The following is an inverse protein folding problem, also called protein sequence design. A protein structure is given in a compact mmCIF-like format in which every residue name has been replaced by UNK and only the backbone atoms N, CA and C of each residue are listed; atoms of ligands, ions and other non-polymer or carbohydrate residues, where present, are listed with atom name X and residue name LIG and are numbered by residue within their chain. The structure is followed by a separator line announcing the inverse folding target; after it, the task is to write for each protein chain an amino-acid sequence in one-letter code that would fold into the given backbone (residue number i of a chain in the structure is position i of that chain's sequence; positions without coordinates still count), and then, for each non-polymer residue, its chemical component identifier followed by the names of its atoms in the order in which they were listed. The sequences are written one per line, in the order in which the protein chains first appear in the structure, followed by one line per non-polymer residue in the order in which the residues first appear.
data_IF_703144827347
#
_entry.id   IF_703144827347
#
_cell.length_a   1.000
_cell.length_b   1.000
_cell.length_c   1.000
_cell.angle_alpha   90.00
_cell.angle_beta   90.00
_cell.angle_gamma   90.00
#
_symmetry.space_group_name_H-M   'P 1'
#
loop_
_entity.id
_entity.type
_entity.pdbx_description
1 polymer ?
#
# COMPACT_ATOMS: atom_id res chain seq x y z
N UNK A 1 0.54 -7.90 -23.81
CA UNK A 1 1.48 -9.18 -23.55
C UNK A 1 2.55 -8.61 -22.12
N UNK A 2 2.88 -9.66 -21.53
CA UNK A 2 3.10 -9.72 -20.19
C UNK A 2 4.64 -8.80 -20.12
N UNK A 3 4.83 -8.12 -19.83
CA UNK A 3 5.87 -6.92 -19.72
C UNK A 3 6.99 -7.33 -18.07
N UNK A 4 8.36 -7.68 -18.44
CA UNK A 4 9.08 -7.66 -17.19
C UNK A 4 8.66 -7.33 -15.99
N UNK A 5 8.26 -6.06 -15.94
CA UNK A 5 7.56 -5.64 -14.73
C UNK A 5 6.09 -6.13 -13.98
N UNK A 6 5.48 -6.78 -14.86
CA UNK A 6 3.63 -7.24 -14.97
C UNK A 6 4.12 -8.55 -14.52
N UNK A 7 5.49 -9.29 -14.73
CA UNK A 7 5.42 -10.50 -14.07
C UNK A 7 6.48 -10.10 -12.20
N UNK A 8 6.84 -9.28 -12.03
CA UNK A 8 7.53 -8.97 -11.09
C UNK A 8 6.20 -8.19 -9.76
N UNK A 9 5.10 -7.98 -10.17
CA UNK A 9 4.14 -7.74 -9.62
C UNK A 9 3.67 -9.19 -8.98
N UNK A 10 3.44 -10.06 -10.21
CA UNK A 10 2.63 -11.17 -10.06
C UNK A 10 3.14 -12.52 -9.09
N UNK A 11 4.43 -11.70 -8.78
CA UNK A 11 5.39 -12.51 -8.00
C UNK A 11 4.97 -12.08 -6.09
N UNK A 12 4.46 -10.96 -5.88
CA UNK A 12 3.72 -10.64 -4.29
C UNK A 12 3.01 -11.34 -4.02
N UNK A 13 2.08 -11.99 -4.98
CA UNK A 13 0.66 -12.83 -4.84
C UNK A 13 1.56 -14.19 -4.07
N UNK A 14 2.65 -14.78 -4.56
CA UNK A 14 3.56 -16.05 -3.74
C UNK A 14 4.30 -15.41 -2.75
N UNK A 15 4.59 -14.15 -2.85
CA UNK A 15 5.59 -13.83 -1.90
C UNK A 15 4.40 -13.80 -0.51
N UNK A 16 3.11 -13.16 -0.77
CA UNK A 16 1.51 -13.18 0.26
C UNK A 16 1.52 -14.64 0.63
N UNK A 17 1.54 -15.41 -0.32
CA UNK A 17 1.44 -16.99 0.39
C UNK A 17 2.70 -17.23 1.31
N UNK A 18 3.79 -16.70 1.08
CA UNK A 18 4.79 -17.67 2.75
C UNK A 18 4.35 -17.03 3.66
N UNK A 19 3.89 -16.11 3.87
CA UNK A 19 2.94 -15.58 5.19
C UNK A 19 1.96 -16.82 6.29
N UNK A 20 1.65 -18.01 5.28
CA UNK A 20 0.98 -19.14 5.20
C UNK A 20 2.18 -20.03 6.01
N UNK A 21 3.26 -19.57 5.61
CA UNK A 21 4.26 -20.77 6.73
C UNK A 21 4.44 -19.80 7.87
N UNK A 22 5.28 -20.69 9.21
CA UNK A 22 4.90 -20.50 10.48
C UNK A 22 6.31 -20.04 10.35
N UNK A 23 7.00 -20.20 9.98
CA UNK A 23 8.74 -20.28 9.97
C UNK A 23 9.29 -18.54 9.59
N UNK A 24 9.59 -18.12 11.06
CA UNK A 24 10.30 -16.32 10.76
C UNK A 24 11.08 -15.66 9.84
N UNK A 25 12.26 -17.05 9.24
CA UNK A 25 13.19 -16.57 8.68
C UNK A 25 12.42 -16.34 7.27
N UNK A 26 11.47 -16.93 6.57
CA UNK A 26 10.25 -17.11 5.38
C UNK A 26 9.85 -16.66 5.51
N UNK A 27 9.06 -15.58 6.45
CA UNK A 27 8.36 -14.36 6.27
C UNK A 27 8.67 -13.63 6.12
N UNK A 28 9.57 -13.29 7.02
CA UNK A 28 10.74 -12.15 7.19
C UNK A 28 11.70 -11.57 5.54
N UNK A 29 11.83 -13.08 5.08
CA UNK A 29 12.64 -12.80 3.85
C UNK A 29 11.75 -12.99 2.44
N UNK A 30 9.90 -12.87 2.47
CA UNK A 30 8.80 -13.09 2.03
C UNK A 30 8.72 -11.25 1.76
N UNK A 31 8.51 -10.95 2.91
CA UNK A 31 8.62 -8.98 3.12
C UNK A 31 9.85 -8.39 2.35
N UNK A 32 10.79 -9.02 2.46
CA UNK A 32 12.11 -8.13 2.16
C UNK A 32 11.69 -8.49 0.50
N UNK A 33 11.91 -9.41 0.08
CA UNK A 33 11.63 -10.00 -1.15
C UNK A 33 10.32 -9.00 -2.15
N UNK A 34 9.14 -8.64 -1.03
CA UNK A 34 8.19 -7.65 -1.85
C UNK A 34 8.83 -6.11 -1.67
N UNK A 35 9.55 -5.79 -1.02
CA UNK A 35 9.85 -4.53 -0.89
C UNK A 35 10.79 -4.05 -2.28
N UNK A 36 12.01 -5.23 -2.01
CA UNK A 36 12.79 -4.98 -3.21
C UNK A 36 12.18 -5.34 -4.80
N UNK A 37 11.24 -5.76 -4.73
CA UNK A 37 10.24 -6.11 -6.11
C UNK A 37 9.75 -4.71 -6.29
N UNK A 38 9.11 -4.42 -5.64
CA UNK A 38 8.87 -2.67 -5.79
C UNK A 38 9.13 -1.86 -6.29
N UNK A 39 10.57 -1.56 -5.52
CA UNK A 39 11.88 -0.95 -6.19
C UNK A 39 12.75 -0.84 -7.03
N UNK A 40 12.56 -2.38 -7.41
CA UNK A 40 13.10 -2.65 -8.68
C UNK A 40 12.40 -2.66 -10.02
N UNK A 41 11.19 -2.98 -9.91
CA UNK A 41 9.61 -2.26 -10.74
C UNK A 41 9.80 -0.71 -10.85
N UNK A 42 9.60 -0.15 -9.70
CA UNK A 42 9.88 1.07 -9.65
C UNK A 42 11.16 1.98 -10.91
N UNK A 43 12.15 0.99 -10.58
CA UNK A 43 13.21 1.38 -11.71
C UNK A 43 13.22 1.22 -12.87
N UNK A 44 13.08 -0.10 -12.49
CA UNK A 44 12.59 -0.51 -14.27
C UNK A 44 11.92 0.65 -15.48
N UNK A 45 10.87 0.92 -14.59
CA UNK A 45 9.39 1.19 -15.01
C UNK A 45 10.18 2.61 -15.45
N UNK A 46 10.88 3.72 -14.50
CA UNK A 46 11.83 4.56 -15.01
C UNK A 46 12.87 4.89 -15.77
N UNK A 47 13.69 3.73 -15.70
CA UNK A 47 14.70 3.85 -17.05
C UNK A 47 14.03 2.91 -18.03
N UNK A 48 13.88 2.89 -18.26
CA UNK A 48 12.95 1.62 -19.64
C UNK A 48 12.02 2.58 -20.22
N UNK A 49 10.92 3.32 -19.65
CA UNK A 49 9.58 3.83 -19.96
C UNK A 49 8.52 2.82 -20.30
N UNK A 50 9.03 1.48 -19.93
CA UNK A 50 7.88 0.24 -20.44
C UNK A 50 6.53 0.44 -19.62
N UNK A 51 5.89 1.43 -19.78
CA UNK A 51 4.87 1.32 -19.25
C UNK A 51 3.44 0.69 -19.95
N UNK A 52 3.17 -0.64 -19.63
CA UNK A 52 2.22 -1.31 -20.33
C UNK A 52 0.62 -0.80 -19.12
N UNK A 53 -0.71 -0.95 -19.88
CA UNK A 53 -1.88 -0.25 -19.83
C UNK A 53 -2.35 -1.39 -18.34
N UNK A 54 -1.88 -2.26 -18.36
CA UNK A 54 -1.97 -3.36 -17.40
C UNK A 54 -0.96 -3.62 -16.44
N UNK A 55 0.04 -3.36 -16.55
CA UNK A 55 0.93 -3.44 -15.08
C UNK A 55 0.57 -1.90 -14.12
N UNK A 56 0.44 -0.79 -14.75
CA UNK A 56 0.04 0.51 -14.57
C UNK A 56 -1.77 0.26 -13.15
N UNK A 57 -2.04 -0.56 -13.75
CA UNK A 57 -3.32 -1.21 -12.76
C UNK A 57 -2.47 -2.99 -12.11
N UNK A 58 -2.40 -3.69 -12.51
CA UNK A 58 -1.75 -4.71 -11.25
C UNK A 58 -0.90 -4.42 -10.51
N UNK A 59 0.08 -4.02 -10.32
CA UNK A 59 1.36 -3.48 -9.56
C UNK A 59 0.37 -2.95 -8.33
N UNK A 60 -0.47 -1.88 -8.10
CA UNK A 60 -1.51 -1.43 -6.97
C UNK A 60 -2.20 -2.36 -6.46
N UNK A 61 -2.46 -3.37 -7.38
CA UNK A 61 -3.59 -4.09 -6.99
C UNK A 61 -3.03 -5.47 -6.17
N UNK A 62 -1.56 -5.79 -6.25
CA UNK A 62 -0.92 -6.74 -6.19
C UNK A 62 -0.04 -6.42 -5.00
N UNK A 63 0.36 -5.14 -5.02
CA UNK A 63 0.67 -4.66 -3.68
C UNK A 63 -0.35 -4.27 -2.13
N UNK A 64 -1.67 -4.40 -2.52
CA UNK A 64 -2.62 -4.32 -1.78
C UNK A 64 -3.15 -5.71 -1.32
N UNK A 65 -3.18 -6.48 -2.46
CA UNK A 65 -3.03 -8.09 -2.12
C UNK A 65 -2.24 -8.53 -0.75
N UNK A 66 -0.69 -8.09 -1.01
CA UNK A 66 0.32 -8.77 -0.34
C UNK A 66 0.22 -8.26 1.18
N UNK A 67 -0.36 -6.51 1.22
CA UNK A 67 -0.89 -6.08 2.13
C UNK A 67 -2.28 -6.77 3.33
N UNK A 68 -3.06 -6.86 2.34
CA UNK A 68 -4.34 -7.40 3.01
C UNK A 68 -4.35 -8.65 3.67
N UNK A 69 -3.35 -9.38 2.76
CA UNK A 69 -3.49 -11.09 2.98
C UNK A 69 -2.16 -10.87 4.41
N UNK A 70 -1.13 -10.87 4.39
CA UNK A 70 -0.46 -10.58 5.87
C UNK A 70 -1.47 -9.91 6.70
N UNK A 71 -1.83 -8.93 6.79
CA UNK A 71 -2.70 -8.32 7.61
C UNK A 71 -3.93 -9.53 8.10
N UNK A 72 -4.39 -10.13 6.97
CA UNK A 72 -5.38 -11.29 7.60
C UNK A 72 -4.80 -12.50 8.15
N UNK A 73 -3.65 -13.21 7.82
CA UNK A 73 -2.77 -14.02 8.59
C UNK A 73 -2.68 -13.70 9.93
N UNK A 74 -2.12 -12.24 10.22
CA UNK A 74 -1.84 -11.91 11.72
C UNK A 74 -3.23 -12.04 12.29
N UNK A 75 -4.12 -11.49 11.86
CA UNK A 75 -5.70 -11.39 12.75
C UNK A 75 -5.85 -13.25 13.04
N UNK A 76 -5.64 -13.79 12.48
CA UNK A 76 -5.96 -15.42 12.21
C UNK A 76 -5.28 -15.90 13.54
N UNK A 77 -3.67 -15.96 13.16
CA UNK A 77 -3.11 -16.07 14.48
C UNK A 77 -3.05 -15.28 15.76
N UNK A 78 -4.36 -14.15 15.99
CA UNK A 78 -4.50 -13.26 17.26
C UNK A 78 -2.81 -12.47 17.53
N UNK A 79 -1.90 -12.49 16.79
CA UNK A 79 -0.79 -11.64 16.62
C UNK A 79 -1.25 -9.90 16.77
N UNK A 80 -2.50 -9.89 15.73
CA UNK A 80 -3.08 -8.15 15.29
C UNK A 80 -4.48 -8.77 15.59
N UNK A 81 -5.16 -7.35 16.92
CA UNK A 81 -6.02 -7.29 16.88
C UNK A 81 -7.18 -6.95 15.39
N UNK A 82 -8.08 -7.21 15.16
CA UNK A 82 -9.00 -6.98 13.81
C UNK A 82 -8.77 -4.73 13.93
N UNK A 83 -9.41 -4.36 14.64
CA UNK A 83 -9.47 -3.03 14.78
C UNK A 83 -7.90 -2.39 14.07
N UNK A 84 -6.83 -2.84 14.63
CA UNK A 84 -5.94 -2.20 14.24
C UNK A 84 -5.47 -2.57 12.80
N UNK A 85 -5.60 -3.60 12.48
CA UNK A 85 -5.44 -3.87 11.13
C UNK A 85 -6.64 -2.89 9.92
N UNK A 86 -7.84 -2.81 10.78
CA UNK A 86 -8.86 -1.66 9.93
C UNK A 86 -7.85 0.24 10.43
N UNK A 87 -7.72 0.05 11.04
CA UNK A 87 -6.92 1.56 10.95
C UNK A 87 -5.53 2.11 10.19
N UNK A 88 -5.11 0.45 9.76
CA UNK A 88 -3.63 0.65 8.79
C UNK A 88 -4.52 0.88 7.57
N UNK A 89 -5.44 -0.07 7.47
CA UNK A 89 -6.08 -0.05 6.03
C UNK A 89 -7.59 1.59 5.67
N UNK A 90 -7.41 1.62 6.80
CA UNK A 90 -7.88 3.54 7.04
C UNK A 90 -7.60 4.25 5.42
N UNK A 91 -6.56 4.41 5.64
CA UNK A 91 -5.75 5.29 4.71
C UNK A 91 -5.86 4.89 3.60
N UNK A 92 -5.86 3.84 3.00
CA UNK A 92 -6.42 2.97 1.32
C UNK A 92 -8.22 3.18 1.37
N UNK A 93 -9.04 3.12 2.48
CA UNK A 93 -10.75 3.50 2.06
C UNK A 93 -10.61 5.25 2.02
N UNK A 94 -9.56 6.35 2.76
CA UNK A 94 -9.70 7.89 2.42
C UNK A 94 -9.60 7.72 0.59
N UNK A 95 -8.20 6.70 0.14
CA UNK A 95 -8.25 7.05 -0.82
C UNK A 95 -9.07 6.92 -1.89
N UNK A 96 -9.79 5.69 -1.88
CA UNK A 96 -11.36 5.28 -2.54
C UNK A 96 -11.93 5.99 -2.47
N UNK A 97 -12.74 6.89 -1.24
CA UNK A 97 -13.45 8.03 -1.17
C UNK A 97 -13.31 8.89 -1.76
N UNK A 98 -12.01 9.56 -1.79
CA UNK A 98 -11.55 10.69 -2.93
C UNK A 98 -11.21 10.50 -4.09
N UNK A 99 -11.03 9.22 -4.40
CA UNK A 99 -11.49 8.76 -5.62
C UNK A 99 -12.96 8.65 -6.72
N UNK A 100 -13.87 8.24 -5.74
CA UNK A 100 -15.25 7.98 -5.91
C UNK A 100 -16.07 9.70 -5.83
N UNK A 101 -15.28 10.45 -5.00
CA UNK A 101 -16.02 11.70 -5.01
C UNK A 101 -15.18 12.47 -6.34
N UNK A 102 -14.23 12.80 -6.67
CA UNK A 102 -13.77 12.66 -8.12
C UNK A 102 -14.59 12.19 -9.18
N UNK A 103 -14.89 11.24 -9.04
CA UNK A 103 -15.45 10.20 -10.52
C UNK A 103 -17.29 10.98 -10.48
N UNK A 104 -17.86 11.20 -9.41
CA UNK A 104 -18.83 11.71 -9.12
C UNK A 104 -18.93 13.26 -9.85
N UNK A 105 -17.77 14.17 -9.17
CA UNK A 105 -17.54 15.68 -9.73
C UNK A 105 -17.28 15.68 -11.60
N UNK A 106 -16.83 14.31 -11.94
CA UNK A 106 -16.59 14.51 -13.69
C UNK A 106 -14.84 15.68 -13.82
N UNK A 107 -14.67 15.65 -12.99
CA UNK A 107 -13.09 16.29 -12.85
C UNK A 107 -11.90 15.26 -12.79
N UNK A 108 -11.86 13.72 -13.23
CA UNK A 108 -10.97 12.85 -13.24
C UNK A 108 -9.83 13.07 -14.31
N UNK A 109 -9.99 14.01 -15.42
CA UNK A 109 -8.75 14.17 -16.24
C UNK A 109 -7.65 15.31 -15.88
N UNK A 110 -8.20 16.54 -14.35
CA UNK A 110 -7.83 17.62 -14.26
C UNK A 110 -6.39 17.00 -13.47
N UNK A 111 -6.79 16.06 -12.44
CA UNK A 111 -6.21 15.29 -11.66
C UNK A 111 -5.25 14.60 -11.75
N UNK A 112 -3.63 15.29 -12.62
CA UNK A 112 -2.70 14.54 -12.29
C UNK A 112 -2.53 14.03 -10.78
N UNK A 113 -2.77 13.07 -10.45
CA UNK A 113 -1.99 12.49 -8.88
C UNK A 113 -0.18 13.08 -9.11
N UNK A 114 -0.24 14.33 -8.56
CA UNK A 114 1.19 14.55 -8.39
C UNK A 114 1.42 13.89 -7.42
N UNK A 115 1.88 12.91 -7.10
CA UNK A 115 2.09 11.39 -5.88
C UNK A 115 2.48 12.44 -4.73
N UNK A 116 1.18 12.40 -4.04
CA UNK A 116 1.25 13.23 -2.65
C UNK A 116 2.03 12.62 -1.48
N UNK A 117 2.89 12.85 -1.41
CA UNK A 117 4.39 12.82 -0.21
C UNK A 117 4.07 12.14 0.31
N UNK A 118 2.76 11.82 1.23
CA UNK A 118 2.68 11.54 2.06
C UNK A 118 2.08 9.76 2.13
N UNK A 119 1.56 9.47 0.72
CA UNK A 119 1.06 8.46 0.17
C UNK A 119 2.14 7.43 0.42
N UNK A 120 3.95 7.71 0.05
CA UNK A 120 4.87 7.15 0.19
C UNK A 120 5.13 6.70 1.14
N UNK A 121 5.08 7.65 2.32
CA UNK A 121 5.64 7.82 3.98
C UNK A 121 4.66 6.74 4.48
N UNK A 122 3.50 6.80 4.35
CA UNK A 122 2.51 5.38 4.82
C UNK A 122 2.57 4.24 4.07
N UNK A 123 2.67 4.13 3.01
CA UNK A 123 3.08 2.58 2.67
C UNK A 123 4.89 2.00 3.49
N UNK A 124 5.50 3.07 3.46
CA UNK A 124 7.16 2.75 3.92
C UNK A 124 6.81 2.51 5.66
N UNK A 125 6.07 3.01 6.30
CA UNK A 125 5.09 2.69 7.32
C UNK A 125 4.46 1.57 7.26
N UNK A 126 3.51 1.28 6.89
CA UNK A 126 2.85 -0.01 6.80
C UNK A 126 3.85 -1.29 6.91
N UNK A 127 4.72 -1.32 5.97
CA UNK A 127 5.68 -2.24 5.48
C UNK A 127 6.56 -2.58 6.85
N UNK A 128 6.81 -1.12 7.42
CA UNK A 128 7.56 -1.24 8.50
C UNK A 128 6.88 -1.64 10.48
N UNK A 129 5.77 -1.62 9.91
CA UNK A 129 4.82 -2.24 10.79
C UNK A 129 4.17 -3.30 10.84
N UNK A 130 4.31 -3.82 9.32
CA UNK A 130 4.11 -6.07 8.99
C UNK A 130 5.88 -6.44 9.28
N UNK A 131 6.52 -5.21 9.14
CA UNK A 131 7.94 -6.14 9.58
C UNK A 131 8.05 -6.49 10.84
N UNK A 132 8.12 -5.38 11.84
CA UNK A 132 7.99 -5.18 13.45
C UNK A 132 6.64 -6.10 13.75
N UNK A 133 5.68 -6.44 13.79
CA UNK A 133 4.80 -7.97 13.77
C UNK A 133 5.49 -9.23 13.28
N UNK A 134 6.03 -9.40 12.49
CA UNK A 134 6.56 -10.65 11.70
C UNK A 134 7.89 -10.73 12.66
N UNK A 135 8.53 -9.91 13.33
CA UNK A 135 9.82 -10.41 13.88
C UNK A 135 9.40 -10.11 15.83
N UNK A 136 8.02 -10.26 15.90
CA UNK A 136 7.05 -10.03 16.77
C UNK A 136 7.44 -9.21 18.13
N UNK A 137 8.50 -8.13 17.86
CA UNK A 137 8.59 -6.62 17.88
C UNK A 137 7.46 -5.85 18.38
N UNK A 138 7.51 -5.73 20.01
CA UNK A 138 6.44 -4.77 20.70
C UNK A 138 6.63 -3.60 20.50
N UNK A 139 5.48 -2.76 20.02
CA UNK A 139 5.90 -1.05 19.76
C UNK A 139 4.12 -0.45 20.01
N UNK A 140 4.30 1.05 20.18
CA UNK A 140 3.21 1.41 20.79
C UNK A 140 1.96 1.55 20.62
N UNK A 141 0.97 1.28 20.71
CA UNK A 141 -0.19 1.81 20.11
C UNK A 141 -0.79 2.50 19.46
N UNK A 142 -0.14 4.40 19.59
CA UNK A 142 -0.10 5.23 18.97
C UNK A 142 0.38 5.39 17.64
N UNK A 143 0.68 3.92 17.18
CA UNK A 143 1.31 3.54 15.67
C UNK A 143 0.49 4.04 15.07
N UNK A 144 -0.39 2.69 15.40
CA UNK A 144 -2.08 2.37 14.19
C UNK A 144 -2.79 3.45 14.31
N UNK A 145 -2.52 4.82 15.43
CA UNK A 145 -3.88 6.07 15.42
C UNK A 145 -2.51 6.92 13.74
N UNK A 146 -1.60 6.89 14.15
CA UNK A 146 -0.85 7.78 12.80
C UNK A 146 -1.79 7.28 11.70
N UNK A 147 -1.85 5.91 11.50
CA UNK A 147 -2.10 5.88 9.99
C UNK A 147 -3.55 6.52 9.70
N UNK A 148 -4.32 6.56 10.54
CA UNK A 148 -5.86 7.31 10.75
C UNK A 148 -5.76 8.89 10.21
N UNK A 149 -4.58 9.30 11.43
CA UNK A 149 -4.36 10.77 11.57
C UNK A 149 -3.59 10.98 9.72
N UNK A 150 -2.45 10.28 9.92
CA UNK A 150 -2.43 10.65 8.51
C UNK A 150 -3.11 10.44 6.81
N UNK A 151 -3.89 8.93 7.05
CA UNK A 151 -5.09 9.56 5.97
C UNK A 151 -6.06 10.34 5.83
N UNK A 152 -6.71 10.91 7.18
CA UNK A 152 -7.18 12.18 7.34
C UNK A 152 -6.26 13.21 6.16
N UNK A 153 -5.25 13.65 7.48
CA UNK A 153 -4.36 15.03 6.79
C UNK A 153 -4.17 14.99 4.89
N UNK A 154 -3.75 13.39 4.32
CA UNK A 154 -3.96 12.93 3.21
C UNK A 154 -5.94 13.44 2.23
N UNK A 155 -6.76 13.17 2.57
CA UNK A 155 -7.35 13.60 2.83
C UNK A 155 -8.28 14.71 2.10
N UNK A 156 -7.70 15.70 3.49
CA UNK A 156 -8.21 16.72 3.17
C UNK A 156 -7.27 17.84 2.49
N UNK A 157 -5.89 17.30 2.72
CA UNK A 157 -4.90 17.82 1.08
C UNK A 157 -5.33 17.74 -0.23
N UNK A 158 -5.90 16.07 -0.49
CA UNK A 158 -6.84 16.17 -1.54
C UNK A 158 -7.97 16.68 -1.50
N UNK A 159 -8.97 17.02 -0.82
CA UNK A 159 -9.91 17.68 -0.76
C UNK A 159 -9.22 19.29 -1.31
N UNK A 160 -8.85 19.95 -0.60
CA UNK A 160 -7.96 21.20 -0.74
C UNK A 160 -7.48 21.36 -2.13
N UNK A 161 -6.43 20.56 -2.83
CA UNK A 161 -6.75 20.56 -4.40
C UNK A 161 -7.36 20.19 -4.75
N UNK A 162 -8.65 19.66 -5.31
CA UNK A 162 -9.77 19.39 -6.04
C UNK A 162 -10.41 20.55 -5.50
N UNK A 163 -10.79 21.54 -5.20
CA UNK A 163 -11.16 22.96 -4.94
C UNK A 163 -10.50 24.19 -5.02
N UNK A 164 -9.81 23.95 -6.52
CA UNK A 164 -8.64 25.32 -6.10
C UNK A 164 -9.32 26.81 -6.35
N UNK A 165 -10.41 27.07 -5.45
CA UNK A 165 -11.07 28.54 -5.53
C UNK A 165 -11.70 28.52 -4.04
N UNK A 166 -10.43 29.08 -3.19
CA UNK A 166 -10.85 29.95 -2.04
C UNK A 166 -9.75 30.79 -1.95
N UNK A 167 -9.06 31.41 -2.63
CA UNK A 167 -7.97 32.45 -2.77
C UNK A 167 -7.23 33.03 -3.61
#
# INVERSE_FOLDING_TARGET
MLNPPNSLSLLRAPLALLFLSENLLVRTLALIGAMLTDCIDGYLARRYKYTSKLGVILDPMMDKFFVFFTLAIFILEKNLLPWQALLMISRDLFLCIFALYLGIRGNWKAYKFRAVRWGKITTAMQFGVILLHTLHIAFPIWIYWSFLMVGLLMFVELVKLANPLSS
#
